data_IF_014802866694
#
_entry.id   IF_014802866694
#
_cell.length_a   1.000
_cell.length_b   1.000
_cell.length_c   1.000
_cell.angle_alpha   90.00
_cell.angle_beta   90.00
_cell.angle_gamma   90.00
#
_symmetry.space_group_name_H-M   'P 1'
#
loop_
_entity.id
_entity.type
_entity.pdbx_description
1 polymer ?
#
# COMPACT_ATOMS: atom_id res chain seq x y z
N UNK A 1 -7.85 -6.43 24.31
CA UNK A 1 -6.95 -4.68 24.46
C UNK A 1 -5.87 -5.47 24.39
N UNK A 2 -4.97 -4.28 22.90
CA UNK A 2 -3.77 -4.20 23.21
C UNK A 2 -3.12 -2.60 22.63
N UNK A 3 -2.64 -2.34 23.95
CA UNK A 3 -1.85 -0.89 24.36
C UNK A 3 -0.77 -1.05 23.10
N UNK A 4 -0.70 -0.76 22.21
CA UNK A 4 0.22 0.14 21.27
C UNK A 4 0.75 1.40 21.73
N UNK A 5 1.17 2.00 22.57
CA UNK A 5 1.57 3.26 22.86
C UNK A 5 1.90 4.07 22.06
N UNK A 6 1.10 5.02 21.29
CA UNK A 6 1.41 6.14 20.38
C UNK A 6 2.01 7.14 21.07
N UNK A 7 3.33 7.04 20.51
CA UNK A 7 4.19 8.47 21.09
C UNK A 7 3.90 9.29 20.34
N UNK A 8 3.16 10.34 21.19
CA UNK A 8 2.79 11.61 20.79
C UNK A 8 4.15 12.76 21.08
N UNK A 9 4.37 13.05 19.47
CA UNK A 9 5.13 13.85 19.50
C UNK A 9 4.10 15.59 19.73
N UNK A 10 4.35 16.56 20.49
CA UNK A 10 3.33 17.25 20.48
C UNK A 10 4.32 18.79 20.53
N UNK A 11 3.38 19.76 20.16
CA UNK A 11 3.52 20.96 19.76
C UNK A 11 3.36 21.78 18.41
N UNK A 12 3.23 22.55 17.78
CA UNK A 12 1.90 23.50 18.41
C UNK A 12 1.54 24.41 16.87
N UNK A 13 0.76 25.27 16.74
CA UNK A 13 -0.62 25.33 18.11
C UNK A 13 -2.05 25.57 17.46
N UNK A 14 -3.23 26.00 17.68
CA UNK A 14 -4.07 26.13 17.48
C UNK A 14 -4.60 27.03 16.10
N UNK A 15 -5.50 26.76 15.58
CA UNK A 15 -6.25 27.53 14.59
C UNK A 15 -7.22 26.94 13.26
N UNK A 16 -6.66 26.19 13.04
CA UNK A 16 -7.24 24.95 11.62
C UNK A 16 -8.30 24.24 12.03
N UNK A 17 -8.36 23.80 13.60
CA UNK A 17 -9.22 23.31 14.25
C UNK A 17 -10.55 23.07 13.26
N UNK A 18 -11.04 23.73 13.12
CA UNK A 18 -12.72 24.01 12.56
C UNK A 18 -12.78 23.83 10.89
N UNK A 19 -11.82 23.39 10.14
CA UNK A 19 -12.43 23.46 8.94
C UNK A 19 -12.33 22.00 8.68
N UNK A 20 -11.61 21.12 9.17
CA UNK A 20 -10.66 19.75 9.11
C UNK A 20 -11.90 18.78 9.54
N UNK A 21 -12.81 19.17 10.05
CA UNK A 21 -14.06 18.69 10.68
C UNK A 21 -15.32 18.44 10.15
N UNK A 22 -15.06 18.50 8.59
CA UNK A 22 -16.27 18.70 8.00
C UNK A 22 -15.85 17.93 6.99
N UNK A 23 -14.59 17.44 6.66
CA UNK A 23 -14.14 15.98 5.64
C UNK A 23 -13.98 14.97 6.24
N UNK A 24 -14.36 14.23 7.83
CA UNK A 24 -14.48 13.81 7.98
C UNK A 24 -15.97 12.02 7.77
N UNK A 25 -16.60 12.73 6.66
CA UNK A 25 -18.40 11.60 6.48
C UNK A 25 -17.95 10.94 5.03
N UNK A 26 -17.60 10.43 4.68
CA UNK A 26 -18.15 9.21 3.85
C UNK A 26 -16.45 8.12 4.35
N UNK A 27 -17.39 6.90 4.48
CA UNK A 27 -16.45 5.44 5.02
C UNK A 27 -15.15 5.05 3.74
N UNK A 28 -14.35 5.35 3.54
CA UNK A 28 -13.42 3.82 3.53
C UNK A 28 -12.44 4.08 4.57
N UNK A 29 -12.77 3.61 6.11
CA UNK A 29 -11.44 3.09 6.96
C UNK A 29 -10.00 2.28 6.69
N UNK A 30 -9.92 2.15 5.33
CA UNK A 30 -8.65 1.33 4.84
C UNK A 30 -8.32 1.28 3.50
N UNK A 31 -8.46 2.21 2.31
CA UNK A 31 -7.91 2.75 1.41
C UNK A 31 -7.29 4.11 1.64
N UNK A 32 -5.88 3.76 1.83
CA UNK A 32 -4.75 4.64 1.64
C UNK A 32 -4.09 4.98 0.41
N UNK A 33 -4.72 6.06 -0.62
CA UNK A 33 -4.33 6.70 -1.73
C UNK A 33 -2.29 6.87 -1.64
N UNK A 34 -1.58 6.53 -2.26
CA UNK A 34 -0.15 6.34 -1.74
C UNK A 34 0.34 7.19 -3.24
N UNK A 35 0.73 8.86 -3.28
CA UNK A 35 1.43 9.31 -4.25
C UNK A 35 3.01 9.04 -4.36
N UNK A 36 3.32 8.03 -5.37
CA UNK A 36 4.83 7.23 -5.32
C UNK A 36 5.89 8.83 -5.56
N UNK A 37 6.66 9.22 -4.76
CA UNK A 37 7.47 9.76 -4.58
C UNK A 37 8.90 9.54 -3.50
N UNK A 38 10.11 9.89 -4.27
CA UNK A 38 11.45 9.71 -3.38
C UNK A 38 11.64 9.86 -1.55
N UNK A 39 10.75 11.35 -0.96
CA UNK A 39 10.18 11.45 0.14
C UNK A 39 9.27 10.78 0.85
N UNK A 40 8.59 10.00 -0.01
CA UNK A 40 7.61 9.00 0.96
C UNK A 40 8.66 7.51 1.37
N UNK A 41 9.26 7.13 -0.01
CA UNK A 41 10.32 5.93 0.41
C UNK A 41 11.08 5.81 1.60
N UNK A 42 11.62 7.17 2.33
CA UNK A 42 12.43 7.70 3.16
C UNK A 42 11.72 7.60 4.20
N UNK A 43 10.17 8.28 4.67
CA UNK A 43 9.29 8.27 5.17
C UNK A 43 8.99 6.84 5.48
N UNK A 44 9.07 5.79 4.96
CA UNK A 44 8.35 4.05 4.82
C UNK A 44 9.57 3.65 5.45
N UNK A 45 10.74 3.68 5.36
CA UNK A 45 12.18 2.99 5.56
C UNK A 45 11.75 3.41 7.32
N UNK A 46 11.72 5.19 7.58
CA UNK A 46 11.85 5.02 9.13
C UNK A 46 10.54 4.69 10.02
N UNK A 47 9.33 4.96 9.23
CA UNK A 47 8.27 4.13 9.56
C UNK A 47 8.54 2.35 10.00
N UNK A 48 9.24 1.56 9.47
CA UNK A 48 9.21 0.46 9.26
C UNK A 48 10.11 0.25 10.64
N UNK A 49 11.03 0.86 10.75
CA UNK A 49 12.12 0.78 11.61
C UNK A 49 11.34 1.25 13.29
N UNK A 50 10.60 1.69 13.22
CA UNK A 50 9.09 2.08 14.75
C UNK A 50 8.16 1.31 14.97
N UNK A 51 7.86 0.36 13.62
CA UNK A 51 7.21 -0.56 13.37
C UNK A 51 7.35 -1.69 14.56
N UNK A 52 7.55 -1.53 16.00
CA UNK A 52 7.31 -2.73 16.93
C UNK A 52 6.36 -3.74 17.03
N UNK A 53 5.03 -2.95 17.01
CA UNK A 53 3.75 -3.91 17.22
C UNK A 53 3.92 -5.20 15.76
N UNK A 54 4.00 -6.08 16.21
CA UNK A 54 3.33 -7.40 15.43
C UNK A 54 2.08 -8.15 15.32
N UNK A 55 1.70 -6.69 14.74
CA UNK A 55 -0.38 -6.94 14.92
C UNK A 55 -0.75 -7.62 13.34
N UNK A 56 -1.50 -8.71 13.50
CA UNK A 56 -1.78 -8.99 12.32
C UNK A 56 -2.34 -8.14 11.42
N UNK A 57 -2.27 -7.77 10.18
CA UNK A 57 -2.60 -7.03 9.02
C UNK A 57 -2.76 -7.66 7.87
N UNK A 58 -3.81 -7.73 6.98
CA UNK A 58 -3.81 -8.20 5.60
C UNK A 58 -3.89 -6.55 4.83
N UNK A 59 -3.09 -6.28 4.07
CA UNK A 59 -2.31 -5.87 3.01
C UNK A 59 -2.22 -6.24 1.57
N UNK A 60 -3.82 -5.40 0.84
CA UNK A 60 -4.15 -5.14 -0.63
C UNK A 60 -3.50 -4.44 -1.48
N UNK A 61 -2.70 -4.98 -2.16
CA UNK A 61 -1.91 -3.69 -3.09
C UNK A 61 -2.78 -3.77 -4.62
N UNK A 62 -3.77 -2.08 -4.62
CA UNK A 62 -4.22 -1.90 -5.59
C UNK A 62 -3.32 -0.81 -6.56
N UNK A 63 -2.57 -1.47 -7.91
CA UNK A 63 -1.72 -0.70 -8.31
C UNK A 63 -2.57 -0.35 -9.68
N UNK A 64 -2.98 0.68 -10.01
CA UNK A 64 -3.24 1.31 -11.67
C UNK A 64 -2.69 0.70 -12.21
N UNK A 65 -3.39 0.17 -13.52
CA UNK A 65 -2.80 -0.80 -14.53
C UNK A 65 -3.54 0.06 -15.77
N UNK A 66 -3.99 1.35 -15.62
CA UNK A 66 -4.80 2.07 -16.83
C UNK A 66 -3.86 2.37 -18.22
N UNK A 67 -3.99 2.10 -19.42
CA UNK A 67 -3.28 3.04 -20.24
C UNK A 67 -2.72 4.28 -19.89
N UNK A 68 -3.95 5.32 -19.34
CA UNK A 68 -2.64 6.62 -19.37
C UNK A 68 -1.95 6.61 -18.09
N UNK A 69 -1.43 5.38 -17.67
CA UNK A 69 -0.43 5.73 -16.60
C UNK A 69 0.71 4.78 -17.08
N UNK A 70 1.03 4.82 -18.23
CA UNK A 70 2.32 3.76 -19.12
C UNK A 70 2.85 3.12 -18.35
N UNK A 71 3.53 1.77 -19.33
CA UNK A 71 4.69 1.30 -18.23
C UNK A 71 5.02 1.45 -17.70
N UNK A 72 5.74 2.79 -17.69
CA UNK A 72 6.94 3.49 -16.99
C UNK A 72 6.44 3.84 -15.61
N UNK A 73 5.70 4.14 -15.71
CA UNK A 73 4.98 4.68 -13.97
C UNK A 73 4.61 3.13 -13.78
N UNK A 74 3.74 2.10 -13.91
CA UNK A 74 3.35 0.96 -13.59
C UNK A 74 4.38 0.11 -12.74
N UNK A 75 5.53 0.09 -13.84
CA UNK A 75 6.91 -0.32 -12.86
C UNK A 75 7.51 0.80 -11.91
N UNK A 76 7.28 2.13 -11.72
CA UNK A 76 7.44 2.68 -10.11
C UNK A 76 6.63 2.35 -9.43
N UNK A 77 5.55 1.53 -9.67
CA UNK A 77 4.22 1.91 -8.35
C UNK A 77 4.53 0.55 -8.42
N UNK A 78 5.14 -0.60 -9.03
CA UNK A 78 5.74 -1.92 -8.15
C UNK A 78 7.06 -1.99 -7.56
N UNK A 79 7.45 -0.94 -8.13
CA UNK A 79 9.13 -0.53 -7.50
C UNK A 79 9.01 -0.35 -5.45
N UNK A 80 8.03 0.66 -5.57
CA UNK A 80 7.26 0.70 -4.96
C UNK A 80 6.56 -0.09 -3.72
N UNK A 81 6.14 -0.69 -4.23
CA UNK A 81 5.25 -1.88 -3.19
C UNK A 81 5.64 -2.44 -2.96
N UNK A 82 6.90 -3.17 -4.12
CA UNK A 82 8.15 -3.92 -3.50
C UNK A 82 9.18 -3.08 -2.24
N UNK A 83 9.07 -2.12 -2.07
CA UNK A 83 9.83 -1.26 -1.17
C UNK A 83 9.07 -1.21 0.32
N UNK A 84 7.45 -1.29 -0.09
CA UNK A 84 6.95 -0.99 1.12
C UNK A 84 6.42 -2.36 2.09
N UNK A 85 7.08 -3.45 1.11
CA UNK A 85 7.13 -4.84 1.81
C UNK A 85 8.12 -4.76 2.08
N UNK A 86 9.01 -4.00 2.50
CA UNK A 86 10.71 -4.29 2.70
C UNK A 86 10.49 -3.71 4.65
N UNK A 87 9.49 -2.94 4.67
CA UNK A 87 9.21 -2.16 5.53
C UNK A 87 7.68 -3.26 6.59
N UNK A 88 7.44 -3.99 6.12
CA UNK A 88 6.48 -5.25 6.20
C UNK A 88 7.21 -6.17 7.40
N UNK A 89 6.42 -6.24 8.22
CA UNK A 89 6.89 -7.75 8.57
C UNK A 89 6.01 -9.01 8.72
N UNK A 90 6.02 -9.56 7.31
CA UNK A 90 5.41 -10.27 6.34
C UNK A 90 6.01 -12.19 6.94
N UNK A 91 4.60 -12.44 7.56
CA UNK A 91 4.44 -14.02 7.66
C UNK A 91 3.20 -14.33 7.77
N UNK A 92 3.06 -15.64 7.88
CA UNK A 92 1.13 -16.12 7.62
C UNK A 92 0.76 -15.43 9.43
N UNK A 93 1.23 -15.86 9.88
CA UNK A 93 0.84 -15.42 11.52
C UNK A 93 0.10 -13.66 11.95
N UNK A 94 0.57 -13.05 11.18
CA UNK A 94 0.87 -11.47 10.84
C UNK A 94 1.16 -10.69 10.00
N UNK A 95 2.06 -9.91 8.75
CA UNK A 95 1.23 -9.42 7.71
C UNK A 95 1.04 -10.19 6.52
N UNK A 96 0.05 -10.38 6.05
CA UNK A 96 0.20 -10.98 4.67
C UNK A 96 -0.45 -9.71 3.78
N UNK A 97 -0.17 -10.40 2.39
CA UNK A 97 -0.21 -9.15 1.31
C UNK A 97 -0.81 -10.32 0.10
N UNK A 98 -1.38 -9.22 -0.48
CA UNK A 98 -2.38 -9.37 -2.09
C UNK A 98 -2.04 -8.43 -3.03
N UNK A 99 -2.00 -8.45 -3.94
CA UNK A 99 -2.62 -7.30 -5.39
C UNK A 99 -3.14 -7.96 -6.21
N UNK A 100 -3.62 -6.76 -6.65
CA UNK A 100 -4.53 -6.42 -7.72
C UNK A 100 -4.20 -5.28 -8.66
N UNK A 101 -4.25 -5.42 -10.09
CA UNK A 101 -4.31 -4.51 -11.19
C UNK A 101 -5.27 -4.03 -11.43
N UNK A 102 -5.47 -2.83 -11.01
CA UNK A 102 -6.96 -1.89 -11.40
C UNK A 102 -7.00 -1.17 -12.66
N UNK A 103 -7.80 -1.12 -13.40
CA UNK A 103 -7.94 -0.82 -15.17
C UNK A 103 -9.88 -1.06 -15.10
N UNK A 104 -9.72 -0.56 -16.30
CA UNK A 104 -11.24 -1.04 -16.63
C UNK A 104 -12.00 -2.23 -16.20
N UNK A 105 -11.04 -3.71 -15.64
CA UNK A 105 -11.31 -4.85 -15.27
C UNK A 105 -10.79 -5.17 -14.25
N UNK A 106 -11.11 -4.92 -13.11
CA UNK A 106 -9.78 -5.48 -12.09
C UNK A 106 -8.80 -7.29 -12.22
N UNK A 107 -7.90 -7.18 -12.03
CA UNK A 107 -7.38 -8.17 -12.68
C UNK A 107 -6.32 -8.54 -11.02
N UNK A 108 -6.68 -9.87 -10.62
CA UNK A 108 -6.34 -10.32 -9.14
C UNK A 108 -4.61 -11.12 -9.87
N UNK A 109 -3.53 -10.21 -8.97
CA UNK A 109 -2.39 -10.95 -9.20
C UNK A 109 -1.93 -12.13 -8.52
N UNK A 110 -2.39 -12.15 -7.20
CA UNK A 110 -2.52 -12.85 -5.97
C UNK A 110 -3.29 -12.23 -4.83
N UNK A 111 -3.65 -13.84 -4.25
CA UNK A 111 -4.42 -13.76 -2.91
C UNK A 111 -3.41 -13.13 -1.64
N UNK A 112 -4.10 -13.04 -0.86
CA UNK A 112 -3.01 -12.79 0.85
C UNK A 112 -2.43 -13.96 1.38
N UNK A 113 -3.09 -15.08 0.90
CA UNK A 113 -2.73 -16.18 1.44
C UNK A 113 -1.63 -17.11 0.27
N UNK A 114 -1.19 -16.18 -0.47
CA UNK A 114 -0.29 -16.90 -1.83
C UNK A 114 0.97 -17.19 -1.51
N UNK A 115 1.71 -16.61 -0.74
CA UNK A 115 2.64 -15.99 -0.71
C UNK A 115 2.94 -15.92 1.46
N UNK A 116 4.05 -16.61 1.22
CA UNK A 116 4.41 -16.71 3.26
C UNK A 116 5.63 -15.79 3.86
N UNK A 117 6.41 -15.70 2.51
CA UNK A 117 7.61 -15.23 3.26
C UNK A 117 7.25 -13.48 2.45
N UNK A 118 8.38 -12.41 2.89
CA UNK A 118 9.09 -11.13 2.09
C UNK A 118 9.78 -11.34 0.86
N UNK A 119 10.16 -12.36 1.34
CA UNK A 119 11.11 -12.45 -0.38
C UNK A 119 10.17 -13.17 -1.53
N UNK A 120 9.16 -14.19 -1.26
CA UNK A 120 8.38 -14.69 -2.24
C UNK A 120 7.35 -13.40 -2.86
N UNK A 121 7.11 -12.79 -1.64
CA UNK A 121 5.68 -11.63 -2.16
C UNK A 121 6.92 -10.24 -3.02
N UNK A 122 7.73 -10.25 -2.92
CA UNK A 122 8.83 -9.13 -3.75
C UNK A 122 8.82 -9.54 -4.87
N UNK A 123 9.60 -11.15 -4.71
CA UNK A 123 9.80 -11.56 -6.55
C UNK A 123 8.14 -11.68 -7.11
N UNK A 124 7.54 -11.90 -6.22
CA UNK A 124 5.76 -11.74 -7.24
C UNK A 124 5.71 -10.48 -7.85
N UNK A 125 5.58 -9.81 -7.12
CA UNK A 125 5.22 -7.94 -7.22
C UNK A 125 6.09 -7.69 -8.30
N UNK A 126 7.56 -8.25 -8.07
CA UNK A 126 8.66 -7.87 -9.30
C UNK A 126 8.36 -8.53 -10.83
N UNK A 127 7.80 -9.57 -10.63
CA UNK A 127 7.37 -10.54 -11.87
C UNK A 127 5.99 -9.79 -12.52
N UNK A 128 5.19 -9.33 -12.14
CA UNK A 128 3.86 -8.67 -12.33
C UNK A 128 4.35 -8.12 -13.61
N UNK A 129 3.44 -8.04 -14.37
CA UNK A 129 3.65 -7.77 -16.19
C UNK A 129 2.69 -6.37 -15.99
N UNK A 130 2.62 -5.48 -16.65
CA UNK A 130 1.51 -4.48 -17.08
C UNK A 130 0.60 -5.25 -18.03
N UNK A 131 -0.34 -5.27 -17.63
CA UNK A 131 -1.53 -5.98 -18.22
C UNK A 131 -2.67 -4.81 -19.04
N UNK A 132 -2.86 -4.89 -20.46
CA UNK A 132 -3.79 -3.79 -20.65
C UNK A 132 -5.19 -4.36 -21.01
N UNK A 133 -5.84 -4.83 -20.01
CA UNK A 133 -7.05 -5.14 -19.86
C UNK A 133 -8.23 -4.09 -20.31
N UNK A 134 -7.80 -3.06 -21.52
CA UNK A 134 -9.13 -2.87 -22.14
C UNK A 134 -9.48 -4.11 -22.75
N UNK A 135 -11.06 -4.64 -22.40
CA UNK A 135 -11.92 -5.26 -23.55
C UNK A 135 -11.98 -4.08 -24.67
N UNK A 136 -11.20 -4.19 -25.73
CA UNK A 136 -11.36 -3.61 -27.16
C UNK A 136 -13.01 -4.15 -27.29
N UNK A 137 -13.78 -3.05 -26.88
CA UNK A 137 -15.40 -3.53 -27.47
C UNK A 137 -15.44 -3.08 -28.93
N UNK A 138 -15.14 -3.46 -29.93
CA UNK A 138 -15.12 -3.54 -31.10
C UNK A 138 -16.87 -2.71 -31.55
#
# INVERSE_FOLDING_TARGET
>A
MISCRFVTMNLLPFESICIFLLSQALLVLGIQQIHVGQEMIGKISAAGQLMQCSASLDVLFLLDGSYSIGKGSFERSKHFAGKLCDALDIHPDRVRVGMIQFSSTPHLEFPLDSYLTKQEVKERIKRTVFSLNEKLTF
#
